data_IF_485808614960
#
_entry.id   IF_485808614960
#
_cell.length_a   1.000
_cell.length_b   1.000
_cell.length_c   1.000
_cell.angle_alpha   90.00
_cell.angle_beta   90.00
_cell.angle_gamma   90.00
#
_symmetry.space_group_name_H-M   'P 1'
#
loop_
_entity.id
_entity.type
_entity.pdbx_description
1 polymer ?
#
# COMPACT_ATOMS: atom_id res chain seq x y z
N UNK A 1 -17.57 8.76 -50.73
CA UNK A 1 -17.79 8.13 -50.02
C UNK A 1 -16.81 7.63 -49.27
N UNK A 2 -16.58 7.69 -47.62
CA UNK A 2 -16.18 6.62 -46.54
C UNK A 2 -14.91 7.24 -46.55
N UNK A 3 -14.26 7.70 -45.89
CA UNK A 3 -12.35 7.36 -45.28
C UNK A 3 -12.53 6.53 -43.70
N UNK A 4 -12.65 5.74 -43.71
CA UNK A 4 -12.71 4.82 -42.58
C UNK A 4 -12.04 5.55 -41.41
N UNK A 5 -12.36 6.08 -40.49
CA UNK A 5 -11.75 6.28 -39.14
C UNK A 5 -11.11 4.95 -38.49
N UNK A 6 -10.46 5.32 -38.55
CA UNK A 6 -9.42 3.58 -37.52
C UNK A 6 -9.30 4.16 -36.18
N UNK A 7 -10.92 4.07 -35.71
CA UNK A 7 -10.44 4.20 -34.25
C UNK A 7 -9.65 3.06 -33.64
N UNK A 8 -8.43 3.51 -32.93
CA UNK A 8 -7.53 2.81 -32.16
C UNK A 8 -7.98 2.19 -30.92
N UNK A 9 -8.16 1.14 -30.66
CA UNK A 9 -8.62 0.41 -30.04
C UNK A 9 -7.85 1.00 -28.74
N UNK A 10 -7.72 1.88 -28.03
CA UNK A 10 -7.27 2.31 -26.94
C UNK A 10 -7.50 1.59 -25.80
N UNK A 11 -6.70 0.97 -24.96
CA UNK A 11 -7.09 -0.17 -24.41
C UNK A 11 -7.75 0.34 -22.73
N UNK A 12 -8.97 0.33 -23.06
CA UNK A 12 -10.01 0.87 -21.03
C UNK A 12 -10.05 -0.72 -20.93
N UNK A 13 -9.03 -1.62 -20.75
CA UNK A 13 -9.03 -2.44 -19.53
C UNK A 13 -9.77 -1.20 -18.16
N UNK A 14 -11.32 -1.77 -17.95
CA UNK A 14 -11.57 -1.66 -17.03
C UNK A 14 -11.05 -2.31 -15.82
N UNK A 15 -10.42 -1.38 -15.55
CA UNK A 15 -9.73 -1.81 -13.64
C UNK A 15 -11.07 -1.80 -13.13
N UNK A 16 -11.14 -3.31 -12.84
CA UNK A 16 -11.74 -4.04 -11.68
C UNK A 16 -11.51 -3.50 -10.75
N UNK A 17 -12.55 -3.00 -10.11
CA UNK A 17 -12.06 -2.52 -8.53
C UNK A 17 -10.94 -3.16 -7.62
N UNK A 18 -10.04 -2.59 -8.05
CA UNK A 18 -8.66 -3.51 -7.62
C UNK A 18 -8.90 -3.81 -5.88
N UNK A 19 -8.68 -5.31 -5.55
CA UNK A 19 -9.49 -5.21 -4.23
C UNK A 19 -8.24 -4.36 -3.32
N UNK A 20 -8.01 -3.61 -2.84
CA UNK A 20 -7.17 -2.24 -2.06
C UNK A 20 -6.06 -3.11 -1.24
N UNK A 21 -6.61 -4.24 -0.11
CA UNK A 21 -5.50 -5.51 -0.22
C UNK A 21 -4.86 -6.11 -0.42
N UNK A 22 -5.09 -6.53 -1.96
CA UNK A 22 -4.30 -7.04 -3.11
C UNK A 22 -3.34 -6.10 -3.37
N UNK A 23 -3.52 -5.17 -3.62
CA UNK A 23 -2.04 -3.85 -4.47
C UNK A 23 -1.20 -4.42 -3.88
N UNK A 24 0.05 -4.32 -4.81
CA UNK A 24 1.23 -4.31 -3.75
C UNK A 24 1.78 -2.92 -4.06
N UNK A 25 2.58 -2.49 -3.08
CA UNK A 25 2.71 -1.36 -2.80
C UNK A 25 4.57 -1.02 -2.22
N UNK A 26 4.44 -0.18 -2.89
CA UNK A 26 5.90 0.48 -2.17
C UNK A 26 6.21 0.95 -1.11
N UNK A 27 6.89 1.20 0.24
CA UNK A 27 7.34 2.22 1.03
C UNK A 27 8.61 2.64 0.84
N UNK A 28 8.52 3.67 0.84
CA UNK A 28 10.29 4.38 0.82
C UNK A 28 10.04 5.24 2.30
N UNK A 29 10.61 3.68 2.98
CA UNK A 29 11.39 4.06 4.68
C UNK A 29 12.20 5.32 4.72
N UNK A 30 12.70 6.03 6.18
CA UNK A 30 13.95 6.52 5.62
C UNK A 30 15.56 5.39 5.66
N UNK A 31 15.38 4.77 6.03
CA UNK A 31 16.52 3.59 5.89
C UNK A 31 15.87 2.27 4.96
N UNK A 32 14.96 2.06 4.66
CA UNK A 32 14.25 0.91 4.34
C UNK A 32 13.76 1.06 3.17
N UNK A 33 13.95 0.35 2.44
CA UNK A 33 12.66 0.03 1.10
C UNK A 33 12.10 -1.03 0.87
N UNK A 34 10.45 -1.23 1.24
CA UNK A 34 9.44 -2.36 1.69
C UNK A 34 8.61 -2.40 0.23
N UNK A 35 9.10 -3.49 -0.06
CA UNK A 35 7.87 -3.99 -1.39
C UNK A 35 7.19 -5.15 -0.70
N UNK A 36 5.60 -5.11 -0.85
CA UNK A 36 4.46 -5.98 -0.73
C UNK A 36 3.26 -5.75 -0.98
N UNK A 37 2.66 -6.38 0.15
CA UNK A 37 1.48 -5.78 0.67
C UNK A 37 0.98 -5.08 1.41
N UNK A 38 0.21 -4.49 1.73
CA UNK A 38 0.00 -3.28 2.87
C UNK A 38 0.36 -3.91 4.26
N UNK A 39 -0.02 -5.21 4.51
CA UNK A 39 -0.11 -6.05 5.47
C UNK A 39 1.45 -6.05 5.96
N UNK A 40 1.91 -6.67 4.91
CA UNK A 40 3.35 -7.32 4.98
C UNK A 40 4.45 -5.60 5.00
N UNK A 41 4.09 -4.80 4.54
CA UNK A 41 4.74 -3.61 5.13
C UNK A 41 4.18 -2.98 6.57
N UNK A 42 3.02 -3.26 6.71
CA UNK A 42 2.84 -3.24 8.25
C UNK A 42 3.59 -3.80 9.53
N UNK A 43 3.82 -5.16 8.98
CA UNK A 43 4.37 -6.26 9.65
C UNK A 43 5.88 -5.78 9.84
N UNK A 44 6.04 -5.31 8.89
CA UNK A 44 7.88 -5.31 8.78
C UNK A 44 8.38 -3.85 9.47
N UNK A 45 7.86 -2.76 9.08
CA UNK A 45 7.75 -1.34 9.94
C UNK A 45 7.20 -2.10 11.48
N UNK A 46 6.31 -2.22 12.24
CA UNK A 46 5.77 -2.69 12.97
C UNK A 46 7.60 -3.73 14.37
N UNK A 47 8.10 -4.68 13.41
CA UNK A 47 9.47 -5.09 13.99
C UNK A 47 10.11 -4.28 13.55
N UNK A 48 10.53 -3.36 12.77
CA UNK A 48 11.84 -1.97 12.86
C UNK A 48 11.51 -1.37 14.04
N UNK A 49 10.41 -0.68 14.21
CA UNK A 49 9.65 -0.39 15.43
C UNK A 49 10.25 -0.49 16.74
N UNK A 50 10.13 -1.49 17.09
CA UNK A 50 10.13 -2.37 18.50
C UNK A 50 11.86 -2.56 18.35
N UNK A 51 12.59 -2.83 17.18
CA UNK A 51 14.09 -3.11 17.26
C UNK A 51 15.03 -1.37 17.72
N UNK A 52 14.65 -0.56 16.84
CA UNK A 52 15.09 0.92 17.21
C UNK A 52 14.43 1.06 18.57
N UNK A 53 13.38 0.47 18.99
CA UNK A 53 12.99 0.95 20.51
C UNK A 53 13.49 0.59 21.57
N UNK A 54 14.29 -0.55 21.45
CA UNK A 54 14.87 -1.66 22.32
C UNK A 54 16.13 -1.51 22.22
N UNK A 55 16.98 -0.57 20.73
CA UNK A 55 18.25 0.13 20.98
C UNK A 55 18.64 1.46 21.47
N UNK A 56 16.98 1.98 22.08
CA UNK A 56 17.26 2.85 22.30
C UNK A 56 17.06 4.40 20.73
N UNK A 57 16.89 4.39 20.10
CA UNK A 57 16.62 4.94 18.94
C UNK A 57 15.03 5.51 19.16
N UNK A 58 15.17 6.92 19.93
CA UNK A 58 13.87 7.24 20.17
C UNK A 58 12.71 7.51 18.53
N UNK A 59 13.64 8.35 18.11
CA UNK A 59 13.35 9.17 16.71
C UNK A 59 13.03 8.28 15.56
N UNK A 60 14.08 7.30 15.36
CA UNK A 60 13.49 6.05 14.62
C UNK A 60 12.38 5.28 15.08
N UNK A 61 12.22 4.78 16.41
CA UNK A 61 10.88 4.37 16.52
C UNK A 61 9.75 4.68 16.25
N UNK A 62 9.50 6.18 16.59
CA UNK A 62 8.49 6.88 16.32
C UNK A 62 8.45 6.98 14.73
N UNK A 63 9.38 7.21 13.95
CA UNK A 63 8.80 7.56 12.41
C UNK A 63 8.78 5.88 11.87
N UNK A 64 9.22 4.87 12.25
CA UNK A 64 8.43 3.79 12.02
C UNK A 64 7.83 3.23 12.41
N UNK A 65 6.64 4.01 13.41
CA UNK A 65 5.65 3.65 14.20
C UNK A 65 4.74 4.29 13.26
N UNK A 66 4.82 5.60 12.91
CA UNK A 66 3.83 6.47 11.71
C UNK A 66 3.68 5.64 10.51
N UNK A 67 4.75 5.19 10.05
CA UNK A 67 4.94 4.46 8.84
C UNK A 67 3.79 2.87 9.03
N UNK A 68 4.34 2.27 10.16
CA UNK A 68 3.22 0.92 10.45
C UNK A 68 1.82 1.45 10.34
N UNK A 69 1.58 3.06 10.96
CA UNK A 69 0.17 3.39 11.40
C UNK A 69 -1.12 3.96 9.85
N UNK A 70 0.32 4.39 9.31
CA UNK A 70 0.28 4.77 8.19
C UNK A 70 -0.74 3.33 6.92
N UNK A 71 -0.31 1.93 7.24
CA UNK A 71 -0.18 0.74 6.39
C UNK A 71 -1.80 0.59 6.69
N UNK A 72 -1.62 0.51 8.40
CA UNK A 72 -2.30 -0.48 9.39
C UNK A 72 -3.72 0.57 9.00
N UNK A 73 -3.80 2.10 9.13
CA UNK A 73 -5.05 2.49 8.52
C UNK A 73 -5.63 2.20 6.69
N UNK A 74 -4.65 1.72 6.01
CA UNK A 74 -4.98 1.49 4.73
C UNK A 74 -5.78 0.21 4.75
N UNK A 75 -5.42 -0.57 5.38
CA UNK A 75 -5.62 -2.17 5.85
C UNK A 75 -7.40 -2.19 6.24
N UNK A 76 -7.88 -1.21 7.18
CA UNK A 76 -8.89 -1.27 7.93
C UNK A 76 -9.34 -0.36 6.95
N UNK A 77 -9.52 0.23 6.26
CA UNK A 77 -9.75 1.01 5.24
C UNK A 77 -9.89 0.08 3.67
N UNK A 78 -9.30 -0.50 3.69
CA UNK A 78 -9.17 -1.74 2.19
C UNK A 78 -10.88 -2.93 3.10
N UNK A 79 -10.17 -3.20 4.10
CA UNK A 79 -11.58 -4.11 4.94
C UNK A 79 -12.85 -3.67 5.59
N UNK A 80 -12.81 -2.37 5.50
CA UNK A 80 -14.00 -1.03 5.16
C UNK A 80 -14.83 -1.06 4.12
N UNK A 81 -14.05 -1.15 2.92
CA UNK A 81 -14.55 -1.26 1.68
C UNK A 81 -14.67 -2.88 0.53
N UNK A 82 -14.56 -3.26 1.07
CA UNK A 82 -14.56 -4.97 0.88
C UNK A 82 -15.87 -5.30 1.41
N UNK A 83 -16.36 -5.15 3.05
CA UNK A 83 -17.74 -5.23 3.63
C UNK A 83 -18.73 -4.69 2.95
N UNK A 84 -18.72 -3.29 2.47
CA UNK A 84 -19.32 -2.23 1.84
C UNK A 84 -19.79 -2.95 0.49
N UNK A 85 -18.98 -3.08 -0.14
CA UNK A 85 -19.42 -4.25 -1.61
C UNK A 85 -19.61 -5.65 -1.50
N UNK A 86 -19.50 -6.65 -0.20
CA UNK A 86 -20.31 -7.71 -0.13
C UNK A 86 -22.22 -7.67 0.25
#
# INVERSE_FOLDING_TARGET
>A
MRQGQNQKRSRGRGRKPQNPLSRSMESNGPDVKIRGTASHIFEKYQALARDAQTSGDRIASESYYQYAEHYHRLIVAAQAQQEQTR
#
